data_IF_639110893365
#
_entry.id   IF_639110893365
#
_cell.length_a   1.000
_cell.length_b   1.000
_cell.length_c   1.000
_cell.angle_alpha   90.00
_cell.angle_beta   90.00
_cell.angle_gamma   90.00
#
_symmetry.space_group_name_H-M   'P 1'
#
loop_
_entity.id
_entity.type
_entity.pdbx_description
1 polymer ?
#
# COMPACT_ATOMS: atom_id res chain seq x y z
N UNK A 1 -57.54 3.41 -35.90
CA UNK A 1 -56.10 3.90 -36.21
C UNK A 1 -56.04 4.37 -34.99
N UNK A 2 -54.71 4.21 -34.68
CA UNK A 2 -54.75 5.08 -33.34
C UNK A 2 -54.24 6.14 -33.39
N UNK A 3 -54.46 7.03 -32.96
CA UNK A 3 -53.77 8.61 -33.20
C UNK A 3 -52.55 8.59 -31.74
N UNK A 4 -51.66 8.18 -32.38
CA UNK A 4 -50.15 9.03 -32.10
C UNK A 4 -50.23 10.12 -32.26
N UNK A 5 -50.15 11.05 -30.61
CA UNK A 5 -50.15 12.15 -30.27
C UNK A 5 -48.89 12.82 -30.10
N UNK A 6 -47.90 13.04 -31.83
CA UNK A 6 -46.39 13.80 -31.58
C UNK A 6 -46.51 14.71 -30.35
N UNK A 7 -45.08 14.41 -29.85
CA UNK A 7 -44.44 15.56 -28.85
C UNK A 7 -44.92 16.92 -29.22
N UNK A 8 -44.92 18.15 -28.23
CA UNK A 8 -44.90 19.23 -28.32
C UNK A 8 -43.92 19.91 -28.63
N UNK A 9 -43.56 21.10 -29.55
CA UNK A 9 -42.41 21.24 -29.87
C UNK A 9 -41.81 22.40 -28.59
N UNK A 10 -42.92 22.62 -27.71
CA UNK A 10 -42.36 23.30 -26.17
C UNK A 10 -42.36 22.17 -25.20
N UNK A 11 -42.85 21.13 -25.04
CA UNK A 11 -42.40 19.46 -24.42
C UNK A 11 -41.30 19.43 -24.48
N UNK A 12 -40.68 19.03 -25.88
CA UNK A 12 -39.09 18.90 -26.07
C UNK A 12 -38.19 19.66 -25.91
N UNK A 13 -38.59 21.14 -25.62
CA UNK A 13 -37.86 22.30 -25.40
C UNK A 13 -37.21 22.12 -23.85
N UNK A 14 -39.07 21.66 -23.17
CA UNK A 14 -38.73 22.14 -21.73
C UNK A 14 -37.79 20.60 -21.22
N UNK A 15 -37.92 19.32 -22.16
CA UNK A 15 -37.14 18.42 -21.89
C UNK A 15 -35.53 18.42 -22.26
N UNK A 16 -35.08 19.29 -22.99
CA UNK A 16 -33.89 19.68 -22.90
C UNK A 16 -33.36 20.36 -22.13
N UNK A 17 -34.31 21.12 -21.66
CA UNK A 17 -33.81 22.27 -20.90
C UNK A 17 -33.43 21.78 -19.57
N UNK A 18 -33.96 20.87 -19.33
CA UNK A 18 -34.38 19.89 -17.71
C UNK A 18 -32.93 19.29 -17.88
N UNK A 19 -32.46 18.74 -19.03
CA UNK A 19 -31.86 17.76 -18.97
C UNK A 19 -30.13 18.73 -19.18
N UNK A 20 -30.31 19.75 -19.88
CA UNK A 20 -28.78 20.48 -19.93
C UNK A 20 -28.81 20.57 -18.14
N UNK A 21 -29.57 21.52 -17.51
CA UNK A 21 -29.24 21.69 -15.99
C UNK A 21 -29.22 20.73 -15.22
N UNK A 22 -29.26 19.78 -15.58
CA UNK A 22 -29.05 18.17 -14.33
C UNK A 22 -27.77 17.75 -15.02
N UNK A 23 -27.19 17.86 -16.32
CA UNK A 23 -26.10 17.04 -17.30
C UNK A 23 -24.84 17.97 -16.57
N UNK A 24 -24.69 19.07 -16.60
CA UNK A 24 -23.61 19.97 -15.69
C UNK A 24 -23.14 19.43 -14.61
N UNK A 25 -23.61 19.29 -13.31
CA UNK A 25 -23.39 18.70 -12.19
C UNK A 25 -22.90 17.56 -12.37
N UNK A 26 -23.50 16.72 -13.32
CA UNK A 26 -23.47 15.14 -12.90
C UNK A 26 -21.98 14.63 -13.89
N UNK A 27 -21.74 15.62 -14.76
CA UNK A 27 -20.66 15.64 -15.62
C UNK A 27 -19.37 15.96 -14.79
N UNK A 28 -19.28 17.00 -13.83
CA UNK A 28 -18.11 17.60 -12.88
C UNK A 28 -18.34 15.98 -11.49
N UNK A 29 -19.28 16.15 -11.16
CA UNK A 29 -19.40 14.30 -10.33
C UNK A 29 -18.65 13.18 -10.85
N UNK A 30 -19.21 12.73 -12.07
CA UNK A 30 -18.61 11.68 -12.66
C UNK A 30 -16.86 11.93 -13.49
N UNK A 31 -16.65 12.86 -13.23
CA UNK A 31 -14.86 13.35 -13.46
C UNK A 31 -14.41 12.93 -11.95
N UNK A 32 -14.81 13.37 -10.88
CA UNK A 32 -14.89 13.84 -9.94
C UNK A 32 -14.29 12.40 -9.14
N UNK A 33 -15.66 11.49 -9.79
CA UNK A 33 -15.29 9.85 -9.28
C UNK A 33 -14.18 9.15 -10.03
N UNK A 34 -14.17 9.35 -11.21
CA UNK A 34 -12.94 8.68 -11.95
C UNK A 34 -11.44 9.26 -11.74
N UNK A 35 -11.36 10.18 -11.25
CA UNK A 35 -10.13 10.65 -10.64
C UNK A 35 -9.37 10.22 -9.36
N UNK A 36 -10.82 10.06 -8.46
CA UNK A 36 -10.93 9.89 -7.11
C UNK A 36 -10.44 8.00 -7.40
N UNK A 37 -11.05 7.36 -8.06
CA UNK A 37 -10.90 5.90 -8.61
C UNK A 37 -9.51 5.74 -9.23
N UNK A 38 -8.99 6.18 -9.99
CA UNK A 38 -7.65 6.10 -10.59
C UNK A 38 -7.02 6.31 -9.22
N UNK A 39 -6.84 7.79 -8.77
CA UNK A 39 -5.83 7.77 -7.81
C UNK A 39 -5.90 6.46 -6.65
N UNK A 40 -7.32 5.98 -6.42
CA UNK A 40 -7.45 4.76 -5.53
C UNK A 40 -6.46 4.02 -5.88
N UNK A 41 -6.33 3.56 -7.47
CA UNK A 41 -5.80 2.15 -7.54
C UNK A 41 -4.03 2.61 -7.92
N UNK A 42 -3.96 3.97 -8.09
CA UNK A 42 -2.48 4.66 -8.24
C UNK A 42 -2.00 4.19 -6.85
N UNK A 43 -2.34 4.51 -5.50
CA UNK A 43 -1.85 4.22 -4.41
C UNK A 43 -2.22 2.64 -3.89
N UNK A 44 -3.03 2.10 -4.80
CA UNK A 44 -2.56 0.59 -4.28
C UNK A 44 -1.42 0.07 -5.17
N UNK A 45 -1.47 0.30 -5.95
CA UNK A 45 -0.15 -0.06 -7.23
C UNK A 45 0.71 0.09 -6.28
N UNK A 46 1.37 1.62 -6.27
CA UNK A 46 2.41 1.86 -5.19
C UNK A 46 2.84 1.10 -3.98
N UNK A 47 1.94 0.67 -2.99
CA UNK A 47 1.61 -0.13 -1.92
C UNK A 47 2.55 -1.47 -2.48
N UNK A 48 1.81 -2.35 -3.26
CA UNK A 48 2.29 -3.39 -4.10
C UNK A 48 3.73 -2.99 -4.25
N UNK A 49 4.19 -2.24 -4.79
CA UNK A 49 5.83 -1.77 -5.38
C UNK A 49 6.08 -2.10 -4.34
N UNK A 50 5.87 -0.79 -3.66
CA UNK A 50 7.52 -1.05 -2.43
C UNK A 50 7.03 -2.36 -1.57
N UNK A 51 6.29 -3.48 -1.51
CA UNK A 51 6.10 -4.19 -0.89
C UNK A 51 6.99 -5.42 -1.50
N UNK A 52 7.06 -5.40 -2.99
CA UNK A 52 7.66 -6.70 -3.88
C UNK A 52 9.42 -6.40 -3.53
N UNK A 53 9.42 -4.78 -3.97
CA UNK A 53 11.05 -4.43 -3.41
C UNK A 53 11.52 -4.65 -2.03
N UNK A 54 10.99 -4.61 -1.41
CA UNK A 54 10.97 -4.88 0.47
C UNK A 54 11.23 -6.84 -0.20
N UNK A 55 10.32 -7.01 -0.42
CA UNK A 55 10.41 -8.79 -0.38
C UNK A 55 11.89 -9.03 -1.06
N UNK A 56 12.02 -8.37 -2.46
CA UNK A 56 12.91 -9.00 -3.05
C UNK A 56 14.39 -8.30 -2.49
N UNK A 57 14.58 -7.29 -1.65
CA UNK A 57 15.66 -7.26 -0.48
C UNK A 57 15.52 -8.12 -0.17
N UNK A 58 14.97 -8.50 1.03
CA UNK A 58 15.03 -9.54 1.86
C UNK A 58 15.90 -10.81 1.28
N UNK A 59 14.99 -10.91 0.30
CA UNK A 59 15.64 -12.40 -0.39
C UNK A 59 17.32 -12.68 -0.97
N UNK A 60 17.31 -10.81 -1.57
CA UNK A 60 18.78 -10.87 -2.36
C UNK A 60 19.57 -10.09 -1.99
N UNK A 61 19.32 -9.71 -0.74
CA UNK A 61 20.61 -8.13 0.01
C UNK A 61 20.70 -7.15 -0.92
N UNK A 62 19.51 -6.79 -2.11
CA UNK A 62 20.30 -6.02 -2.77
C UNK A 62 18.61 -5.19 -3.29
N UNK A 63 18.85 -4.04 -4.13
CA UNK A 63 17.76 -4.06 -4.84
C UNK A 63 17.35 -4.54 -6.04
N UNK A 64 16.04 -4.09 -6.64
CA UNK A 64 16.20 -5.13 -8.30
C UNK A 64 16.79 -3.64 -8.81
N UNK A 65 17.73 -3.46 -10.32
CA UNK A 65 17.65 -2.82 -11.69
C UNK A 65 16.35 -2.56 -11.91
N UNK A 66 16.43 -1.16 -12.60
CA UNK A 66 15.15 -0.70 -13.42
C UNK A 66 14.74 -2.13 -14.49
N UNK A 67 13.56 -1.90 -15.34
CA UNK A 67 13.34 -2.42 -16.69
C UNK A 67 13.26 -1.25 -17.42
N UNK A 68 13.57 -1.78 -18.61
CA UNK A 68 13.49 -0.82 -19.85
C UNK A 68 12.46 -0.27 -20.60
N UNK A 69 12.31 0.75 -20.25
CA UNK A 69 10.99 1.28 -20.49
C UNK A 69 10.03 1.17 -21.95
N UNK A 70 10.98 1.18 -23.27
CA UNK A 70 10.41 0.85 -24.33
C UNK A 70 9.97 -0.46 -24.77
N UNK A 71 10.73 -1.53 -24.35
CA UNK A 71 10.04 -2.79 -24.19
C UNK A 71 9.02 -3.26 -24.46
N UNK A 72 8.04 -3.65 -25.92
CA UNK A 72 7.06 -3.89 -25.48
C UNK A 72 6.86 -5.33 -25.36
N UNK A 73 5.50 -5.23 -25.07
CA UNK A 73 4.89 -6.68 -24.41
C UNK A 73 4.89 -8.06 -25.19
N UNK A 74 5.31 -8.53 -24.24
CA UNK A 74 5.45 -10.23 -25.18
C UNK A 74 7.08 -10.52 -25.77
N UNK A 75 7.97 -9.40 -24.99
CA UNK A 75 8.99 -9.45 -25.60
C UNK A 75 10.15 -10.17 -24.09
N UNK A 76 11.07 -11.28 -24.64
CA UNK A 76 11.49 -11.68 -23.46
C UNK A 76 11.81 -10.83 -22.46
N UNK A 77 12.74 -9.95 -22.28
CA UNK A 77 13.54 -8.83 -21.16
C UNK A 77 12.25 -7.60 -20.84
N UNK A 78 10.62 -8.08 -21.25
CA UNK A 78 9.89 -7.21 -20.80
C UNK A 78 9.40 -6.90 -19.24
N UNK A 79 9.66 -5.90 -18.82
CA UNK A 79 9.41 -6.15 -17.10
C UNK A 79 10.37 -6.56 -16.45
N UNK A 80 11.40 -7.27 -16.97
CA UNK A 80 12.65 -7.96 -16.49
C UNK A 80 13.68 -6.61 -15.99
N UNK A 81 14.20 -6.64 -14.74
CA UNK A 81 15.29 -6.18 -14.11
C UNK A 81 16.47 -5.76 -15.32
N UNK A 82 17.50 -5.02 -15.55
CA UNK A 82 18.28 -5.28 -16.53
C UNK A 82 19.28 -4.03 -16.05
N UNK A 83 20.63 -4.97 -15.70
CA UNK A 83 21.70 -4.22 -14.87
C UNK A 83 22.64 -3.91 -15.76
N UNK A 84 23.66 -2.66 -16.40
CA UNK A 84 24.08 -2.18 -16.92
C UNK A 84 25.03 -3.10 -16.96
N UNK A 85 26.12 -3.73 -17.44
CA UNK A 85 27.09 -4.74 -17.44
C UNK A 85 27.35 -5.66 -16.73
N UNK A 86 26.17 -6.03 -15.70
CA UNK A 86 26.09 -7.24 -14.70
C UNK A 86 24.89 -7.82 -14.56
N UNK A 87 25.57 -9.78 -14.93
CA UNK A 87 24.32 -10.78 -14.72
C UNK A 87 23.65 -10.83 -14.04
N UNK A 88 23.39 -10.23 -12.82
CA UNK A 88 22.78 -10.36 -11.55
C UNK A 88 21.62 -11.65 -11.22
N UNK A 89 21.20 -12.52 -12.26
CA UNK A 89 20.20 -13.11 -12.05
C UNK A 89 20.79 -14.42 -13.23
N UNK A 90 21.70 -14.19 -13.50
CA UNK A 90 22.72 -15.31 -14.20
C UNK A 90 21.64 -15.72 -15.21
N UNK A 91 20.77 -15.30 -15.69
CA UNK A 91 20.29 -15.55 -17.03
C UNK A 91 20.81 -15.04 -18.13
N UNK A 92 22.11 -14.21 -18.50
CA UNK A 92 22.83 -14.05 -19.61
C UNK A 92 21.98 -13.19 -20.32
N UNK A 93 20.76 -12.39 -20.10
CA UNK A 93 19.89 -11.84 -20.86
C UNK A 93 20.08 -9.87 -20.72
N UNK A 94 20.94 -9.53 -19.52
CA UNK A 94 21.57 -8.72 -18.90
C UNK A 94 21.50 -7.62 -19.89
N UNK A 95 21.59 -6.42 -20.18
CA UNK A 95 21.77 -5.27 -20.81
C UNK A 95 23.50 -4.64 -21.29
N UNK A 96 24.13 -4.72 -21.90
CA UNK A 96 25.73 -3.98 -22.14
C UNK A 96 25.90 -3.12 -21.33
N UNK A 97 26.78 -3.17 -20.59
CA UNK A 97 27.48 -2.16 -19.99
C UNK A 97 27.15 -0.26 -20.59
N UNK A 98 26.34 0.14 -19.88
CA UNK A 98 26.38 1.78 -19.94
C UNK A 98 27.18 2.51 -19.90
N UNK A 99 27.92 3.59 -20.54
CA UNK A 99 28.32 5.03 -19.88
C UNK A 99 27.70 5.45 -18.82
N UNK A 100 28.08 6.60 -18.29
CA UNK A 100 27.71 7.42 -17.44
C UNK A 100 27.06 8.81 -18.19
N UNK A 101 26.09 9.15 -17.87
CA UNK A 101 25.15 10.51 -18.54
C UNK A 101 24.58 9.66 -20.35
N UNK A 102 24.22 8.56 -20.28
CA UNK A 102 23.56 8.16 -20.97
C UNK A 102 22.24 7.23 -20.67
N UNK A 103 21.26 7.40 -21.85
CA UNK A 103 20.26 6.75 -21.98
C UNK A 103 19.76 6.35 -23.39
N UNK A 104 19.40 5.17 -23.08
CA UNK A 104 19.01 4.32 -23.86
C UNK A 104 17.31 3.56 -23.69
N UNK A 105 16.34 3.38 -24.75
CA UNK A 105 15.27 2.95 -24.49
C UNK A 105 14.27 3.79 -23.69
N UNK A 106 14.50 5.08 -23.10
CA UNK A 106 14.07 5.31 -22.10
C UNK A 106 14.74 4.72 -20.49
N UNK A 107 15.47 3.87 -20.60
CA UNK A 107 16.39 3.73 -19.29
C UNK A 107 17.96 4.65 -19.61
N UNK A 108 17.68 5.06 -18.46
CA UNK A 108 19.19 6.53 -18.58
C UNK A 108 20.13 5.46 -17.08
N UNK A 109 21.44 6.27 -17.24
CA UNK A 109 21.92 5.98 -16.07
C UNK A 109 23.28 7.29 -16.04
N UNK A 110 23.33 7.88 -14.66
CA UNK A 110 23.40 9.09 -14.55
C UNK A 110 23.82 9.70 -13.03
N UNK A 111 25.57 10.43 -13.54
CA UNK A 111 25.74 10.98 -12.13
C UNK A 111 25.07 11.02 -10.95
N UNK A 112 25.11 10.60 -9.89
CA UNK A 112 24.37 11.30 -8.96
C UNK A 112 25.35 12.00 -7.76
N UNK A 113 24.86 11.62 -6.77
CA UNK A 113 26.21 12.81 -5.40
C UNK A 113 27.49 11.46 -5.55
N UNK A 114 28.04 11.33 -4.80
CA UNK A 114 29.67 10.62 -3.88
C UNK A 114 28.64 10.26 -2.33
N UNK A 115 28.29 9.28 -2.97
CA UNK A 115 27.90 8.90 -1.58
C UNK A 115 28.89 8.02 -0.78
N UNK A 116 29.95 8.03 -0.98
CA UNK A 116 30.63 7.04 -0.38
C UNK A 116 32.06 7.93 -0.18
N UNK A 117 32.49 8.97 -0.63
CA UNK A 117 33.11 10.11 -0.49
C UNK A 117 34.39 9.36 -1.01
N UNK A 118 34.57 9.01 -2.49
CA UNK A 118 36.08 8.60 -2.80
C UNK A 118 36.48 9.60 -3.75
N UNK A 119 35.59 11.04 -4.06
CA UNK A 119 36.02 12.01 -4.82
C UNK A 119 35.01 11.49 -6.37
N UNK A 120 34.13 10.58 -6.55
CA UNK A 120 33.55 10.41 -7.93
C UNK A 120 32.01 9.91 -7.71
N UNK A 121 31.37 10.91 -8.43
CA UNK A 121 29.83 10.49 -8.31
C UNK A 121 29.34 9.15 -8.87
N UNK A 122 28.55 8.52 -7.65
CA UNK A 122 27.76 7.49 -7.99
C UNK A 122 26.48 7.53 -8.91
N UNK A 123 26.84 6.17 -9.65
CA UNK A 123 25.66 6.10 -10.55
C UNK A 123 23.86 5.94 -10.45
N UNK A 124 23.55 6.60 -10.54
CA UNK A 124 22.12 6.37 -10.58
C UNK A 124 21.29 5.52 -11.75
N UNK A 125 20.86 4.59 -11.88
CA UNK A 125 19.40 3.99 -12.78
C UNK A 125 18.33 4.28 -12.60
N UNK A 126 17.93 4.45 -13.91
CA UNK A 126 16.46 5.47 -14.08
C UNK A 126 16.00 4.32 -15.12
N UNK A 127 14.36 3.55 -14.97
CA UNK A 127 13.70 3.22 -16.07
C UNK A 127 12.46 2.81 -15.53
N UNK A 128 11.74 1.48 -15.78
CA UNK A 128 10.55 1.25 -15.36
C UNK A 128 10.51 0.33 -13.96
N UNK A 129 9.63 -0.11 -13.43
CA UNK A 129 9.71 -1.25 -12.58
C UNK A 129 9.92 -2.15 -12.80
N UNK A 130 10.82 -3.44 -12.33
CA UNK A 130 11.00 -4.70 -13.16
C UNK A 130 10.02 -5.62 -12.62
N UNK A 131 8.42 -5.61 -12.78
CA UNK A 131 7.33 -6.20 -12.48
C UNK A 131 7.33 -7.52 -12.54
N UNK A 132 8.19 -8.35 -13.78
CA UNK A 132 8.22 -9.54 -14.21
C UNK A 132 8.93 -10.35 -12.74
N UNK A 133 10.21 -9.59 -12.78
CA UNK A 133 11.30 -9.92 -11.46
C UNK A 133 10.85 -9.94 -10.01
N UNK A 134 10.01 -9.20 -9.85
CA UNK A 134 9.25 -8.85 -8.51
C UNK A 134 8.10 -9.43 -8.70
N UNK A 135 7.66 -10.44 -9.80
CA UNK A 135 6.70 -11.35 -9.69
C UNK A 135 5.13 -10.54 -9.28
N UNK A 136 4.95 -9.13 -9.94
CA UNK A 136 4.01 -8.55 -9.90
C UNK A 136 3.05 -8.77 -10.87
N UNK A 137 1.74 -8.79 -10.68
CA UNK A 137 1.06 -9.12 -12.04
C UNK A 137 0.79 -7.47 -12.91
N UNK A 138 1.11 -7.70 -14.33
CA UNK A 138 1.27 -6.48 -15.12
C UNK A 138 -0.03 -5.56 -14.73
N UNK A 139 -1.23 -6.08 -14.23
CA UNK A 139 -2.30 -5.00 -14.55
C UNK A 139 -2.09 -4.26 -12.67
N UNK A 140 -1.79 -4.73 -12.00
CA UNK A 140 -1.38 -4.23 -10.39
C UNK A 140 0.35 -3.38 -10.55
N UNK A 141 1.18 -3.22 -11.65
CA UNK A 141 1.91 -2.52 -11.69
C UNK A 141 1.65 -1.33 -12.70
N UNK A 142 0.35 -1.20 -12.98
CA UNK A 142 0.24 0.26 -13.44
C UNK A 142 -0.48 1.27 -12.89
N UNK A 143 -0.80 2.44 -13.35
CA UNK A 143 -1.22 3.32 -12.23
C UNK A 143 -2.80 3.17 -12.62
N UNK A 144 -4.06 4.19 -12.30
CA UNK A 144 -5.14 4.34 -12.43
C UNK A 144 -5.23 4.35 -14.04
N UNK A 145 -4.34 5.18 -14.63
CA UNK A 145 -4.80 6.02 -16.13
C UNK A 145 -3.98 5.46 -17.07
N UNK A 146 -3.02 3.90 -16.37
CA UNK A 146 -2.42 2.88 -17.16
C UNK A 146 -1.02 2.87 -17.70
N UNK A 147 -0.80 4.48 -17.13
CA UNK A 147 0.99 4.44 -17.01
C UNK A 147 1.57 3.49 -16.56
N UNK A 148 2.91 3.48 -16.80
CA UNK A 148 3.72 2.74 -15.72
C UNK A 148 4.54 3.62 -15.06
N UNK A 149 5.12 3.42 -13.74
CA UNK A 149 5.81 3.61 -12.48
C UNK A 149 7.63 4.36 -13.22
N UNK A 150 7.65 5.50 -13.13
CA UNK A 150 9.30 5.24 -13.01
C UNK A 150 9.96 4.85 -11.92
N UNK A 151 11.05 4.39 -11.90
CA UNK A 151 11.50 3.72 -10.55
C UNK A 151 13.51 4.30 -11.15
N UNK A 152 14.02 4.83 -10.03
CA UNK A 152 14.89 5.38 -10.07
C UNK A 152 15.98 4.80 -8.68
N UNK A 153 16.70 3.88 -9.01
CA UNK A 153 17.69 3.34 -8.17
C UNK A 153 19.29 3.62 -7.82
N UNK A 154 20.24 3.90 -6.33
CA UNK A 154 21.29 3.85 -6.54
C UNK A 154 22.09 2.81 -7.21
N UNK A 155 22.74 2.91 -8.40
CA UNK A 155 23.20 1.88 -8.75
C UNK A 155 24.44 0.92 -8.24
N UNK A 156 25.04 1.31 -7.10
CA UNK A 156 25.66 0.36 -6.00
C UNK A 156 25.07 -0.19 -4.61
N UNK A 157 23.56 0.24 -4.95
CA UNK A 157 22.99 -0.48 -4.04
C UNK A 157 21.75 -1.95 -4.79
N UNK A 158 21.88 -1.85 -6.43
CA UNK A 158 21.67 -2.94 -7.09
C UNK A 158 22.29 -4.57 -6.54
N UNK A 159 23.37 -4.50 -6.21
CA UNK A 159 24.37 -5.25 -5.77
C UNK A 159 24.66 -5.71 -4.93
N UNK A 160 24.51 -6.95 -4.29
CA UNK A 160 25.13 -7.54 -2.73
C UNK A 160 26.20 -7.20 -2.69
N UNK A 161 27.13 -7.14 -3.48
CA UNK A 161 28.36 -7.43 -3.18
C UNK A 161 28.76 -5.42 -3.21
N UNK A 162 28.25 -4.55 -3.71
CA UNK A 162 28.40 -3.24 -3.54
C UNK A 162 27.62 -2.72 -2.64
N UNK A 163 26.52 -2.97 -2.32
CA UNK A 163 25.23 -2.53 -1.11
C UNK A 163 26.30 -2.45 0.52
N UNK A 164 25.47 -1.05 0.36
CA UNK A 164 25.52 -0.81 1.89
C UNK A 164 24.82 0.57 2.35
N UNK A 165 23.65 -0.19 3.22
CA UNK A 165 22.47 0.54 3.81
C UNK A 165 23.00 2.25 3.91
N UNK A 166 24.20 2.91 4.02
CA UNK A 166 24.01 4.38 4.21
C UNK A 166 24.29 5.33 2.41
N UNK A 167 24.34 4.51 1.77
CA UNK A 167 24.91 4.93 0.75
C UNK A 167 24.03 5.16 -0.53
N UNK A 168 22.96 5.89 0.17
CA UNK A 168 22.29 6.59 -1.58
C UNK A 168 22.72 7.49 -2.43
N UNK A 169 22.35 7.58 -3.43
CA UNK A 169 23.05 8.03 -4.46
C UNK A 169 22.14 9.71 -4.99
N UNK A 170 20.97 9.43 -4.55
CA UNK A 170 19.33 10.40 -5.27
C UNK A 170 19.21 11.31 -4.32
N UNK A 171 19.01 12.50 -4.56
CA UNK A 171 18.41 13.62 -4.08
C UNK A 171 17.09 13.91 -4.23
N UNK A 172 15.79 14.22 -3.40
CA UNK A 172 14.65 14.12 -3.00
C UNK A 172 14.42 15.96 -2.25
N UNK A 173 13.89 16.69 -3.40
CA UNK A 173 13.63 17.85 -2.89
C UNK A 173 11.91 17.98 -2.53
N UNK A 174 11.46 19.22 -1.52
CA UNK A 174 10.22 19.58 -1.73
C UNK A 174 9.93 20.21 -2.70
N UNK A 175 8.77 20.61 -3.28
CA UNK A 175 7.93 20.87 -4.12
C UNK A 175 7.76 22.40 -3.79
N UNK A 176 7.98 22.73 -2.53
CA UNK A 176 7.68 24.08 -2.08
C UNK A 176 9.36 25.00 -2.37
N UNK A 177 10.41 24.26 -2.69
CA UNK A 177 11.81 24.42 -2.71
C UNK A 177 12.56 24.58 -1.36
N UNK A 178 11.78 23.72 -0.63
CA UNK A 178 12.65 23.72 0.88
C UNK A 178 13.10 23.04 0.75
N UNK A 179 14.07 22.73 1.80
CA UNK A 179 15.47 21.61 2.22
C UNK A 179 15.14 20.12 1.42
N UNK A 180 15.97 19.62 1.20
CA UNK A 180 15.95 18.10 0.90
C UNK A 180 15.22 17.14 1.81
N UNK A 181 14.35 16.28 1.71
CA UNK A 181 13.54 15.28 2.63
C UNK A 181 14.86 14.70 2.98
N UNK A 182 16.24 14.55 2.39
CA UNK A 182 16.75 13.36 2.89
C UNK A 182 17.74 14.28 4.01
N UNK A 183 17.38 15.62 4.43
CA UNK A 183 18.49 15.81 5.22
C UNK A 183 18.16 16.35 6.19
N UNK A 184 18.56 15.63 7.38
CA UNK A 184 18.77 15.18 8.54
C UNK A 184 19.33 16.09 9.70
N UNK A 185 19.86 17.37 8.43
CA UNK A 185 20.84 18.58 9.33
C UNK A 185 19.80 19.32 9.65
N UNK A 186 19.77 19.81 11.23
CA UNK A 186 18.75 20.91 11.46
C UNK A 186 20.09 22.39 11.81
N UNK A 187 21.34 22.15 11.39
CA UNK A 187 22.31 23.42 11.93
C UNK A 187 22.34 23.94 10.66
N UNK A 188 22.38 23.60 9.32
CA UNK A 188 22.87 24.24 8.22
C UNK A 188 21.64 24.03 7.17
N UNK A 189 21.27 25.06 6.44
CA UNK A 189 20.08 24.68 5.72
C UNK A 189 20.30 25.30 4.23
N UNK A 190 21.41 25.53 4.36
CA UNK A 190 22.04 26.64 3.28
C UNK A 190 23.98 26.00 2.35
N UNK A 191 24.30 25.10 3.09
CA UNK A 191 25.11 24.10 2.11
C UNK A 191 24.74 23.99 0.89
N UNK A 192 25.58 23.83 -0.33
CA UNK A 192 25.63 23.10 -1.63
C UNK A 192 25.57 21.79 -1.33
N UNK A 193 24.63 21.11 -2.09
CA UNK A 193 24.68 19.15 -1.08
C UNK A 193 25.96 18.36 -1.77
N UNK A 194 27.24 18.69 -2.28
CA UNK A 194 28.14 17.76 -3.21
C UNK A 194 28.76 16.83 -1.73
N UNK A 195 29.18 18.03 -0.71
CA UNK A 195 30.38 17.21 0.39
C UNK A 195 29.65 16.74 1.81
N UNK A 196 28.82 16.68 2.36
CA UNK A 196 28.33 16.48 3.64
C UNK A 196 28.16 14.77 3.94
N UNK A 197 29.17 14.12 4.17
CA UNK A 197 29.73 12.93 4.66
C UNK A 197 28.79 12.23 5.92
N UNK A 198 28.23 11.42 5.56
CA UNK A 198 27.41 10.21 6.39
C UNK A 198 25.53 10.84 6.40
N UNK A 199 24.90 12.00 5.54
CA UNK A 199 23.51 11.69 5.82
C UNK A 199 22.96 10.73 4.68
N UNK A 200 22.25 10.40 4.72
CA UNK A 200 21.20 8.94 4.12
C UNK A 200 20.72 9.88 3.22
N UNK A 201 20.96 9.97 1.82
CA UNK A 201 20.19 9.82 0.74
C UNK A 201 19.22 9.01 0.34
N UNK A 202 18.15 9.17 -0.57
CA UNK A 202 17.33 7.96 -0.97
C UNK A 202 18.07 7.24 -1.92
N UNK A 203 17.62 5.61 -1.68
CA UNK A 203 18.29 4.80 -2.05
C UNK A 203 17.77 4.49 -3.12
N UNK A 204 15.95 4.29 -3.25
CA UNK A 204 15.61 4.75 -4.56
C UNK A 204 14.41 5.51 -4.16
N UNK A 205 13.91 5.83 -5.63
CA UNK A 205 12.09 6.41 -5.94
C UNK A 205 11.70 5.87 -6.76
N UNK A 206 9.90 5.76 -6.90
CA UNK A 206 9.45 5.68 -7.84
C UNK A 206 8.11 6.30 -7.93
N UNK A 207 7.12 6.48 -9.05
CA UNK A 207 6.34 7.48 -9.08
C UNK A 207 5.72 7.24 -10.40
N UNK A 208 4.34 7.58 -10.26
CA UNK A 208 3.47 7.45 -11.21
C UNK A 208 3.16 8.91 -11.63
N UNK A 209 2.79 8.84 -13.40
CA UNK A 209 3.24 10.37 -13.89
C UNK A 209 1.70 11.03 -14.40
N UNK A 210 0.56 10.72 -13.08
CA UNK A 210 -0.46 10.90 -13.15
C UNK A 210 -1.33 10.77 -14.43
N UNK A 211 -2.23 11.65 -14.56
CA UNK A 211 -3.44 11.78 -15.69
C UNK A 211 -2.45 12.17 -16.65
N UNK A 212 -1.86 12.99 -16.45
CA UNK A 212 -0.92 13.56 -17.82
C UNK A 212 -0.18 12.69 -18.43
N UNK A 213 0.76 11.87 -18.05
CA UNK A 213 1.61 10.54 -18.15
C UNK A 213 3.11 11.04 -19.01
N UNK A 214 3.23 12.37 -18.33
CA UNK A 214 4.04 13.13 -18.92
C UNK A 214 5.72 12.51 -18.71
N UNK A 215 5.99 11.50 -19.24
CA UNK A 215 7.56 10.74 -19.54
C UNK A 215 7.35 9.39 -18.91
N UNK A 216 6.15 9.18 -18.75
CA UNK A 216 5.76 7.38 -18.36
C UNK A 216 5.51 6.86 -20.09
N UNK A 217 5.62 5.47 -19.51
CA UNK A 217 4.94 4.85 -20.94
C UNK A 217 3.90 3.79 -20.63
N UNK A 218 3.30 3.47 -22.07
CA UNK A 218 2.43 2.02 -21.64
C UNK A 218 2.87 0.86 -21.48
N UNK A 219 1.94 0.03 -21.15
CA UNK A 219 2.16 -1.41 -21.07
C UNK A 219 2.91 -1.91 -22.37
N UNK A 220 2.50 -0.88 -23.52
CA UNK A 220 3.48 -1.70 -24.90
C UNK A 220 5.06 -0.89 -24.90
N UNK A 221 5.30 -0.05 -24.00
CA UNK A 221 6.60 0.69 -23.95
C UNK A 221 6.19 1.75 -25.17
N UNK A 222 5.05 2.20 -25.18
CA UNK A 222 5.19 3.63 -26.09
C UNK A 222 4.50 4.37 -25.11
N UNK A 223 6.01 5.52 -25.28
CA UNK A 223 5.69 6.46 -24.31
C UNK A 223 4.35 7.60 -24.44
N UNK A 224 3.82 8.10 -23.53
CA UNK A 224 3.28 8.67 -22.78
C UNK A 224 3.35 10.17 -22.91
N UNK A 225 1.96 10.97 -22.43
CA UNK A 225 2.15 12.68 -22.27
C UNK A 225 3.16 13.39 -23.48
N UNK A 226 3.13 14.63 -22.81
CA UNK A 226 4.14 15.38 -23.71
C UNK A 226 5.50 15.31 -23.27
N UNK A 227 6.56 15.64 -24.00
CA UNK A 227 7.13 15.45 -23.70
C UNK A 227 8.27 16.38 -23.13
N UNK A 228 8.67 15.56 -22.04
CA UNK A 228 9.61 15.80 -20.97
C UNK A 228 10.69 17.10 -21.49
N UNK A 229 10.75 18.64 -21.24
CA UNK A 229 11.15 19.20 -21.70
C UNK A 229 12.48 19.47 -21.05
N UNK A 230 13.44 18.80 -21.91
CA UNK A 230 14.73 18.56 -20.63
C UNK A 230 16.14 19.56 -21.04
N UNK A 231 15.17 20.95 -20.88
CA UNK A 231 15.86 22.17 -20.14
C UNK A 231 16.31 21.64 -19.35
N UNK A 232 17.71 22.46 -18.96
CA UNK A 232 18.00 22.66 -17.30
C UNK A 232 17.76 23.95 -17.03
N UNK A 233 16.42 23.77 -15.87
CA UNK A 233 15.98 25.04 -15.43
C UNK A 233 16.32 25.27 -14.44
N UNK A 234 17.05 26.86 -14.14
CA UNK A 234 17.20 27.44 -13.49
C UNK A 234 16.07 27.60 -12.38
N UNK A 235 16.21 27.46 -11.38
CA UNK A 235 14.43 28.15 -10.49
C UNK A 235 14.47 29.68 -11.01
N UNK A 236 15.53 30.53 -11.26
CA UNK A 236 15.19 31.67 -11.80
C UNK A 236 14.58 31.60 -13.25
N UNK A 237 15.21 30.82 -14.19
CA UNK A 237 14.14 30.67 -15.51
C UNK A 237 12.74 29.76 -15.53
N UNK A 238 12.63 29.67 -14.21
CA UNK A 238 11.30 28.83 -14.06
C UNK A 238 10.48 29.81 -13.89
N UNK A 239 10.73 30.46 -12.50
CA UNK A 239 9.97 31.60 -11.84
C UNK A 239 9.35 32.50 -12.86
N UNK A 240 10.37 32.53 -14.32
CA UNK A 240 10.08 34.00 -14.81
C UNK A 240 9.64 32.96 -16.27
N UNK A 241 9.42 31.82 -16.40
CA UNK A 241 8.58 31.16 -17.37
C UNK A 241 7.10 30.40 -17.66
N UNK A 242 7.07 30.48 -15.87
CA UNK A 242 5.16 30.15 -15.43
C UNK A 242 5.03 28.16 -16.41
N UNK A 243 6.03 27.64 -16.38
CA UNK A 243 6.28 26.30 -16.57
C UNK A 243 5.69 25.54 -15.39
N UNK A 244 5.11 24.61 -15.86
CA UNK A 244 4.79 22.84 -14.23
C UNK A 244 6.25 22.74 -14.00
N UNK A 245 6.62 23.32 -12.66
CA UNK A 245 8.18 22.78 -12.84
C UNK A 245 8.65 21.46 -11.82
N UNK A 246 7.89 21.11 -11.27
CA UNK A 246 7.82 19.68 -10.39
C UNK A 246 7.46 19.05 -11.11
N UNK A 247 6.60 19.03 -11.90
CA UNK A 247 6.15 18.24 -13.07
C UNK A 247 7.82 17.75 -13.89
N UNK A 248 7.92 18.70 -14.42
CA UNK A 248 9.47 18.65 -14.68
C UNK A 248 10.33 17.99 -14.54
N UNK A 249 10.75 18.28 -13.57
CA UNK A 249 11.73 17.59 -12.57
C UNK A 249 11.72 16.60 -12.62
N UNK A 250 10.40 15.62 -11.86
CA UNK A 250 9.96 14.15 -12.56
C UNK A 250 10.28 13.20 -13.41
N UNK A 251 10.49 14.17 -14.59
CA UNK A 251 10.87 13.56 -15.88
C UNK A 251 12.11 13.98 -16.60
N UNK A 252 12.85 14.53 -16.76
CA UNK A 252 14.18 14.87 -17.30
C UNK A 252 15.11 14.00 -16.94
N UNK A 253 15.10 12.76 -16.39
CA UNK A 253 15.54 11.76 -16.21
C UNK A 253 17.08 12.50 -15.41
N UNK A 254 17.47 12.99 -14.21
CA UNK A 254 18.52 13.02 -13.63
C UNK A 254 18.64 12.47 -12.18
N UNK A 255 19.28 13.14 -11.43
CA UNK A 255 19.35 12.53 -9.80
C UNK A 255 18.46 13.18 -8.75
N UNK A 256 17.99 14.04 -9.25
CA UNK A 256 17.50 15.11 -8.47
C UNK A 256 15.75 14.87 -8.83
N UNK A 257 15.05 14.74 -7.77
CA UNK A 257 13.43 14.13 -7.60
C UNK A 257 12.69 15.46 -6.85
N UNK A 258 11.34 15.85 -6.91
CA UNK A 258 10.55 16.78 -6.60
C UNK A 258 9.29 15.76 -5.84
N UNK A 259 9.11 16.31 -4.65
CA UNK A 259 8.40 15.35 -3.56
C UNK A 259 7.19 16.76 -3.10
N UNK A 260 5.64 16.14 -3.36
CA UNK A 260 4.81 17.09 -2.67
C UNK A 260 3.92 15.69 -1.90
N UNK A 261 3.68 16.56 0.10
CA UNK A 261 2.71 15.81 0.31
C UNK A 261 1.39 16.01 0.15
N UNK A 262 1.25 17.10 -0.39
CA UNK A 262 -0.07 17.46 -0.23
C UNK A 262 -0.56 18.14 -1.78
N UNK A 263 0.05 18.03 -2.68
CA UNK A 263 -0.29 18.58 -4.03
C UNK A 263 -0.63 17.77 -5.07
N UNK A 264 -2.11 16.57 -4.73
CA UNK A 264 -2.85 16.33 -6.22
C UNK A 264 -2.98 18.10 -7.10
N UNK A 265 -2.17 18.64 -7.39
CA UNK A 265 -2.95 19.98 -8.41
C UNK A 265 -2.89 20.09 -9.97
N UNK A 266 -4.09 20.28 -10.46
CA UNK A 266 -4.46 20.48 -11.85
C UNK A 266 -3.88 21.94 -12.04
N UNK A 267 -3.25 23.06 -10.83
CA UNK A 267 -3.24 24.34 -11.57
C UNK A 267 -2.27 24.27 -12.33
N UNK A 268 -2.19 25.04 -13.52
CA UNK A 268 -0.75 25.22 -14.35
C UNK A 268 -0.31 26.40 -13.95
N UNK A 269 1.14 25.82 -14.14
CA UNK A 269 2.42 26.62 -14.17
C UNK A 269 3.00 25.87 -12.64
N UNK A 270 3.76 26.58 -11.96
CA UNK A 270 4.99 26.23 -10.83
C UNK A 270 4.10 25.09 -9.95
N UNK A 271 2.90 24.97 -10.20
CA UNK A 271 2.16 24.11 -8.61
C UNK A 271 1.39 23.37 -9.45
N UNK A 272 1.27 23.15 -11.18
CA UNK A 272 1.30 21.94 -11.97
C UNK A 272 1.83 20.68 -11.17
N UNK A 273 1.25 19.57 -10.14
CA UNK A 273 2.12 18.56 -10.23
C UNK A 273 0.67 17.32 -9.44
N UNK A 274 0.57 16.23 -10.76
CA UNK A 274 -0.20 15.38 -10.55
C UNK A 274 0.39 13.94 -10.37
N UNK A 275 1.75 13.77 -10.19
CA UNK A 275 2.91 12.99 -9.95
C UNK A 275 2.81 12.42 -8.28
N UNK A 276 2.42 10.88 -8.15
CA UNK A 276 2.36 10.51 -7.12
C UNK A 276 3.55 9.57 -6.75
N UNK A 277 4.67 10.13 -5.65
CA UNK A 277 5.73 10.50 -5.42
C UNK A 277 5.96 9.47 -4.13
N UNK A 278 6.68 8.62 -4.27
CA UNK A 278 7.68 7.60 -3.09
C UNK A 278 8.62 7.49 -3.17
N UNK A 279 9.71 7.09 -2.11
CA UNK A 279 11.27 7.15 -1.69
C UNK A 279 11.32 6.47 -0.59
N UNK A 280 12.52 5.74 -0.87
CA UNK A 280 13.40 5.18 0.51
C UNK A 280 14.79 5.14 0.63
N UNK A 281 14.55 6.05 1.89
CA UNK A 281 15.85 6.71 2.77
C UNK A 281 17.02 5.63 2.97
N UNK A 282 16.67 4.28 3.27
CA UNK A 282 17.06 3.36 4.39
C UNK A 282 17.09 2.11 3.95
N UNK A 283 17.38 0.79 4.07
CA UNK A 283 16.66 -0.37 4.12
C UNK A 283 15.60 -0.81 4.61
N UNK A 284 14.51 -0.98 3.86
CA UNK A 284 13.18 -0.88 4.29
C UNK A 284 13.81 -2.31 5.65
N UNK A 285 13.03 -1.83 6.74
CA UNK A 285 13.08 -2.57 7.36
C UNK A 285 10.96 -3.42 7.22
N UNK A 286 10.84 -4.69 6.48
CA UNK A 286 9.81 -4.97 6.19
C UNK A 286 9.07 -5.64 7.63
N UNK A 287 8.64 -4.32 8.16
CA UNK A 287 7.02 -4.49 8.62
C UNK A 287 6.38 -5.69 8.28
N UNK A 288 6.05 -6.63 8.72
CA UNK A 288 5.25 -8.12 8.51
C UNK A 288 3.77 -7.04 8.61
N UNK A 289 3.39 -5.83 9.33
CA UNK A 289 2.44 -5.39 9.52
C UNK A 289 2.95 -3.90 9.03
N UNK A 290 2.05 -3.27 7.85
CA UNK A 290 1.54 -1.90 7.39
C UNK A 290 0.54 -1.56 7.78
N UNK A 291 0.52 -0.04 7.40
CA UNK A 291 -0.69 0.67 8.03
C UNK A 291 -1.15 1.77 6.76
N UNK A 292 -1.70 1.78 6.60
CA UNK A 292 -2.91 2.29 5.46
C UNK A 292 -3.72 3.72 6.15
N UNK A 293 -2.83 5.14 5.87
CA UNK A 293 -3.11 6.35 7.05
C UNK A 293 -4.47 6.99 5.83
N UNK A 294 -4.83 6.03 5.09
CA UNK A 294 -6.37 6.58 4.15
C UNK A 294 -7.94 5.64 4.31
N UNK A 295 -7.23 4.49 4.61
CA UNK A 295 -8.39 3.62 5.20
C UNK A 295 -8.66 3.27 6.61
N UNK A 296 -7.22 3.72 7.28
CA UNK A 296 -7.10 3.72 8.87
C UNK A 296 -6.54 2.37 9.03
N UNK A 297 -6.65 1.42 8.46
CA UNK A 297 -6.08 0.11 8.78
C UNK A 297 -4.57 -0.78 8.62
N UNK A 298 -4.20 -1.56 9.41
CA UNK A 298 -3.58 -2.69 9.49
C UNK A 298 -3.15 -3.71 8.82
N UNK A 299 -2.45 -3.76 7.63
CA UNK A 299 -2.33 -5.10 6.68
C UNK A 299 -0.96 -5.44 6.52
N UNK A 300 -0.90 -6.87 6.45
CA UNK A 300 0.34 -7.44 6.12
C UNK A 300 0.87 -7.41 4.94
N UNK A 301 1.96 -7.37 4.36
CA UNK A 301 2.51 -7.13 3.19
C UNK A 301 2.44 -8.49 2.20
N UNK A 302 2.33 -9.45 3.11
CA UNK A 302 2.43 -11.20 2.56
C UNK A 302 0.67 -10.89 1.95
N UNK A 303 0.32 -11.22 1.01
CA UNK A 303 -1.06 -11.76 0.52
C UNK A 303 -1.43 -13.09 0.55
N UNK A 304 -2.71 -13.15 1.07
CA UNK A 304 -3.35 -14.61 1.66
C UNK A 304 -3.66 -14.29 3.49
N UNK A 305 -4.00 -15.64 3.35
CA UNK A 305 -4.12 -15.67 5.08
C UNK A 305 -3.05 -15.76 6.02
N UNK A 306 -2.69 -15.42 7.12
CA UNK A 306 -1.96 -15.63 8.43
C UNK A 306 -2.44 -16.56 8.99
N UNK A 307 -0.96 -17.79 8.60
CA UNK A 307 -0.95 -18.74 9.70
C UNK A 307 -0.18 -19.17 11.05
N UNK A 308 -0.49 -19.35 11.85
CA UNK A 308 -0.10 -19.26 12.72
C UNK A 308 0.63 -20.81 13.73
N UNK A 309 1.19 -21.65 13.28
CA UNK A 309 1.49 -23.16 13.27
C UNK A 309 0.70 -23.63 12.48
N UNK A 310 0.10 -23.44 11.25
CA UNK A 310 0.24 -23.93 10.27
C UNK A 310 0.00 -23.09 8.44
N UNK A 311 0.55 -23.91 8.07
CA UNK A 311 0.85 -23.81 6.58
C UNK A 311 0.12 -23.43 5.41
N UNK A 312 -1.26 -24.08 5.52
CA UNK A 312 -2.38 -24.05 5.39
C UNK A 312 -3.44 -23.41 5.93
N UNK A 313 -3.49 -22.07 6.24
CA UNK A 313 -4.82 -21.49 6.80
C UNK A 313 -5.69 -21.04 5.78
N UNK A 314 -7.40 -21.79 6.27
CA UNK A 314 -8.86 -21.78 6.04
C UNK A 314 -9.03 -20.36 6.45
N UNK A 315 -8.45 -19.60 7.42
CA UNK A 315 -9.70 -17.90 7.80
C UNK A 315 -8.35 -17.45 7.60
N UNK A 316 -8.57 -15.69 7.38
CA UNK A 316 -7.77 -14.80 6.94
C UNK A 316 -6.82 -14.74 8.41
N UNK A 317 -6.59 -15.11 9.42
CA UNK A 317 -5.95 -15.58 10.36
C UNK A 317 -6.57 -16.81 10.97
N UNK A 318 -5.19 -17.48 10.99
CA UNK A 318 -5.95 -18.83 11.27
C UNK A 318 -4.56 -19.25 12.51
N UNK A 319 -4.97 -19.80 13.46
CA UNK A 319 -3.99 -20.16 14.44
C UNK A 319 -4.32 -21.60 15.06
N UNK A 320 -3.30 -22.47 14.83
CA UNK A 320 -3.10 -23.83 15.74
C UNK A 320 -2.71 -24.09 16.77
N UNK A 321 -3.42 -23.11 17.68
CA UNK A 321 -2.69 -23.56 19.36
C UNK A 321 -3.54 -22.25 19.87
N UNK A 322 -3.17 -21.98 20.94
CA UNK A 322 -3.73 -21.12 22.25
C UNK A 322 -3.69 -19.57 21.79
N UNK A 323 -4.77 -19.08 21.66
CA UNK A 323 -4.70 -17.03 21.79
C UNK A 323 -4.46 -16.83 23.32
N UNK A 324 -3.81 -15.95 23.43
CA UNK A 324 -3.63 -14.92 25.03
C UNK A 324 -3.91 -13.72 24.21
N UNK A 325 -5.07 -12.85 24.68
CA UNK A 325 -5.61 -11.58 24.97
C UNK A 325 -5.11 -11.08 26.05
N UNK A 326 -4.53 -9.76 26.19
CA UNK A 326 -4.49 -9.23 27.29
C UNK A 326 -5.56 -8.63 28.35
N UNK A 327 -6.54 -8.00 27.72
CA UNK A 327 -7.89 -7.68 28.35
C UNK A 327 -8.73 -8.66 27.41
N UNK A 328 -9.36 -8.32 25.98
CA UNK A 328 -10.50 -8.33 26.06
C UNK A 328 -10.44 -9.31 24.21
N UNK A 329 -11.63 -10.10 23.99
CA UNK A 329 -11.46 -10.80 22.52
C UNK A 329 -12.57 -10.36 22.28
N UNK A 330 -13.25 -10.16 21.07
CA UNK A 330 -14.49 -9.95 20.68
C UNK A 330 -14.36 -10.42 19.22
N UNK A 331 -15.25 -11.51 19.10
CA UNK A 331 -15.62 -12.52 18.07
C UNK A 331 -16.84 -12.66 17.78
N UNK A 332 -17.46 -13.18 17.03
CA UNK A 332 -18.82 -13.01 16.39
C UNK A 332 -19.44 -14.65 17.44
N UNK A 333 -18.97 -15.08 17.52
CA UNK A 333 -18.98 -16.85 18.03
C UNK A 333 -17.67 -17.78 18.27
N UNK A 334 -17.67 -18.94 18.59
CA UNK A 334 -17.28 -20.09 18.84
C UNK A 334 -17.76 -21.30 18.18
N UNK A 335 -16.69 -21.87 17.16
CA UNK A 335 -16.95 -23.29 16.92
C UNK A 335 -16.35 -24.09 17.45
N UNK A 336 -16.68 -25.15 16.77
CA UNK A 336 -15.46 -26.74 17.38
C UNK A 336 -14.59 -26.58 16.25
N UNK A 337 -13.63 -27.77 16.03
CA UNK A 337 -12.33 -27.76 14.98
C UNK A 337 -12.86 -27.82 13.53
N UNK A 338 -13.86 -28.72 13.57
CA UNK A 338 -14.36 -28.55 12.15
C UNK A 338 -15.76 -27.37 11.96
N UNK A 339 -15.81 -27.19 12.59
CA UNK A 339 -16.73 -25.81 12.14
C UNK A 339 -18.20 -26.06 11.92
N UNK A 340 -18.48 -27.01 12.73
CA UNK A 340 -19.49 -27.78 12.16
C UNK A 340 -20.98 -27.45 13.31
N UNK A 341 -20.31 -27.19 14.54
CA UNK A 341 -21.03 -26.94 16.18
C UNK A 341 -20.47 -25.15 16.71
N UNK A 342 -21.21 -24.08 15.48
CA UNK A 342 -20.96 -23.42 16.00
C UNK A 342 -22.00 -22.56 16.35
N UNK A 343 -21.79 -21.79 18.59
CA UNK A 343 -22.17 -20.73 18.70
C UNK A 343 -21.65 -19.43 18.92
N UNK A 344 -22.87 -18.48 18.71
CA UNK A 344 -22.94 -16.80 18.87
C UNK A 344 -22.80 -16.57 20.44
N UNK A 345 -21.43 -15.67 20.29
CA UNK A 345 -20.78 -14.99 21.37
C UNK A 345 -21.85 -14.10 22.36
N UNK A 346 -23.00 -13.83 21.67
CA UNK A 346 -23.84 -12.76 22.56
C UNK A 346 -24.86 -13.94 23.23
N UNK A 347 -24.96 -14.87 22.87
CA UNK A 347 -25.37 -16.58 23.83
C UNK A 347 -24.85 -16.41 25.15
N UNK A 348 -23.52 -16.45 25.18
CA UNK A 348 -22.75 -16.51 25.87
C UNK A 348 -22.73 -15.31 27.07
N UNK A 349 -22.70 -14.05 26.22
CA UNK A 349 -22.82 -12.76 26.99
C UNK A 349 -24.40 -12.43 27.46
N UNK A 350 -25.37 -13.66 27.83
CA UNK A 350 -26.55 -13.59 28.38
C UNK A 350 -27.76 -12.96 27.18
N UNK A 351 -27.34 -13.04 25.87
CA UNK A 351 -29.04 -12.17 25.66
C UNK A 351 -29.26 -13.50 24.97
N UNK A 352 -30.45 -13.93 25.40
CA UNK A 352 -31.46 -15.00 24.85
C UNK A 352 -31.61 -16.34 25.36
N UNK A 353 -30.90 -16.88 26.65
CA UNK A 353 -30.89 -18.14 27.45
C UNK A 353 -31.50 -18.00 28.28
N UNK A 354 -32.98 -18.59 28.19
CA UNK A 354 -33.89 -18.90 28.97
C UNK A 354 -34.20 -20.67 29.31
N UNK A 355 -34.26 -20.93 30.70
CA UNK A 355 -35.00 -22.57 30.81
C UNK A 355 -36.09 -22.48 31.32
N UNK A 356 -36.56 -21.03 31.29
CA UNK A 356 -38.04 -21.31 31.56
C UNK A 356 -38.59 -21.35 33.60
N UNK A 357 -37.65 -21.17 34.34
CA UNK A 357 -37.82 -21.75 35.58
C UNK A 357 -36.99 -22.62 36.15
N UNK A 358 -36.40 -23.99 34.81
CA UNK A 358 -35.49 -24.90 35.33
C UNK A 358 -33.82 -24.45 35.47
N UNK A 359 -33.43 -25.32 36.38
CA UNK A 359 -32.00 -25.04 36.64
C UNK A 359 -30.91 -25.13 34.98
N UNK A 360 -30.71 -24.64 34.87
CA UNK A 360 -29.39 -24.76 33.32
C UNK A 360 -28.29 -25.69 33.47
N UNK A 361 -28.05 -26.74 33.58
CA UNK A 361 -26.36 -27.19 33.55
C UNK A 361 -25.90 -26.95 32.24
N UNK A 362 -26.03 -26.59 31.11
CA UNK A 362 -25.11 -26.49 30.56
C UNK A 362 -25.63 -25.64 29.27
N UNK A 363 -24.39 -24.94 28.12
CA UNK A 363 -24.91 -24.34 27.29
C UNK A 363 -24.80 -25.25 25.69
N UNK A 364 -25.10 -25.53 24.93
CA UNK A 364 -24.90 -26.17 23.49
C UNK A 364 -26.15 -25.56 22.47
N UNK A 365 -25.12 -25.89 21.23
CA UNK A 365 -25.85 -25.68 20.01
C UNK A 365 -27.05 -23.39 20.24
N UNK A 366 -25.87 -22.76 20.67
CA UNK A 366 -26.71 -21.13 20.91
C UNK A 366 -28.10 -21.59 21.95
N UNK A 367 -28.17 -22.44 22.45
CA UNK A 367 -29.44 -23.15 23.46
C UNK A 367 -28.83 -23.25 24.84
N UNK A 368 -29.76 -23.10 25.79
CA UNK A 368 -29.11 -23.52 27.41
C UNK A 368 -29.72 -24.95 27.22
N UNK A 369 -29.31 -25.70 27.56
CA UNK A 369 -29.54 -27.33 28.43
C UNK A 369 -30.25 -27.08 29.31
N UNK A 370 -31.38 -27.80 30.01
CA UNK A 370 -32.44 -27.32 30.44
C UNK A 370 -32.77 -28.40 31.89
N UNK A 371 -32.67 -29.15 33.07
CA UNK A 371 -33.25 -30.06 33.57
C UNK A 371 -34.20 -29.71 33.78
N UNK A 372 -34.82 -31.15 34.02
CA UNK A 372 -36.50 -31.03 35.02
C UNK A 372 -36.44 -30.08 36.06
N UNK A 373 -37.85 -29.52 36.38
CA UNK A 373 -38.12 -28.94 37.45
C UNK A 373 -37.86 -29.63 38.91
N UNK A 374 -36.93 -28.90 40.00
CA UNK A 374 -36.68 -29.73 41.03
C UNK A 374 -38.09 -29.96 41.27
N UNK A 375 -38.39 -31.18 41.76
CA UNK A 375 -40.03 -31.15 42.99
C UNK A 375 -40.12 -30.06 43.97
N UNK A 376 -41.06 -29.76 43.80
CA UNK A 376 -41.50 -28.13 44.93
C UNK A 376 -41.87 -29.01 46.16
N UNK A 377 -40.78 -28.75 47.12
CA UNK A 377 -41.37 -29.12 48.54
C UNK A 377 -40.02 -29.90 49.14
N UNK A 378 -38.96 -30.40 48.32
CA UNK A 378 -37.47 -31.38 48.80
C UNK A 378 -36.77 -30.37 49.04
N UNK A 379 -36.31 -29.22 49.39
CA UNK A 379 -35.40 -28.55 49.96
C UNK A 379 -35.47 -28.82 51.47
N UNK A 380 -34.47 -29.89 51.41
CA UNK A 380 -34.49 -30.76 53.03
C UNK A 380 -32.73 -30.11 53.78
N UNK A 381 -32.70 -29.52 54.95
CA UNK A 381 -31.77 -29.74 55.60
C UNK A 381 -31.67 -27.99 55.73
N UNK A 382 -30.46 -27.53 57.18
CA UNK A 382 -30.35 -26.19 57.37
C UNK A 382 -28.90 -26.50 57.73
N UNK A 383 -28.01 -25.37 57.29
CA UNK A 383 -26.79 -25.25 57.58
C UNK A 383 -26.76 -24.72 59.01
N UNK A 384 -25.52 -25.60 59.68
CA UNK A 384 -25.10 -25.57 60.97
C UNK A 384 -24.94 -24.00 61.44
N UNK A 385 -24.73 -23.46 62.70
CA UNK A 385 -24.25 -22.57 63.10
C UNK A 385 -22.74 -22.64 62.88
N UNK A 386 -22.58 -21.37 62.17
CA UNK A 386 -20.84 -21.41 61.52
C UNK A 386 -20.65 -21.45 59.97
N UNK A 387 -21.95 -21.76 59.13
CA UNK A 387 -21.37 -22.83 57.55
C UNK A 387 -22.86 -21.17 57.22
N UNK A 388 -22.62 -21.69 56.08
CA UNK A 388 -23.72 -20.81 54.77
C UNK A 388 -23.83 -21.95 53.48
N UNK A 389 -25.34 -21.85 52.83
CA UNK A 389 -25.35 -22.62 51.53
C UNK A 389 -25.04 -22.15 50.63
N UNK A 390 -24.30 -23.15 50.20
CA UNK A 390 -23.43 -23.07 48.82
C UNK A 390 -23.76 -23.07 47.68
N UNK A 391 -24.54 -24.59 48.00
CA UNK A 391 -25.95 -25.43 46.63
C UNK A 391 -26.78 -26.24 47.09
N UNK A 392 -27.07 -26.97 46.16
CA UNK A 392 -28.52 -27.93 46.47
C UNK A 392 -27.83 -29.27 46.22
N UNK A 393 -27.88 -30.29 46.39
CA UNK A 393 -27.01 -31.48 45.41
C UNK A 393 -28.26 -32.37 44.87
N UNK A 394 -28.65 -33.43 44.06
CA UNK A 394 -29.01 -33.62 42.99
C UNK A 394 -30.06 -34.97 44.12
N UNK A 395 -30.33 -34.55 44.75
CA UNK A 395 -31.53 -35.02 46.01
C UNK A 395 -32.22 -34.71 46.97
N UNK A 396 -31.87 -32.97 46.92
CA UNK A 396 -32.60 -32.22 47.60
C UNK A 396 -32.07 -31.20 49.12
N UNK A 397 -30.77 -31.58 49.34
CA UNK A 397 -30.04 -31.23 50.52
C UNK A 397 -28.97 -30.26 50.02
N UNK A 398 -29.25 -29.41 51.23
CA UNK A 398 -28.62 -28.20 51.19
C UNK A 398 -26.93 -28.45 51.06
N UNK A 399 -26.05 -28.11 50.63
CA UNK A 399 -25.06 -28.13 50.74
C UNK A 399 -24.30 -27.29 51.54
N UNK A 400 -23.90 -27.36 52.63
CA UNK A 400 -23.32 -26.33 53.58
C UNK A 400 -21.87 -26.47 53.55
N UNK A 401 -21.08 -24.79 53.53
CA UNK A 401 -19.85 -24.73 54.01
C UNK A 401 -19.39 -23.43 54.99
N UNK A 402 -18.19 -24.26 55.74
CA UNK A 402 -18.10 -23.21 56.67
C UNK A 402 -17.82 -21.13 56.46
N UNK A 403 -18.22 -20.50 57.19
CA UNK A 403 -17.86 -19.19 57.65
C UNK A 403 -15.97 -19.25 57.59
N UNK A 404 -15.28 -18.60 56.14
CA UNK A 404 -14.07 -18.86 56.72
C UNK A 404 -13.89 -17.44 57.75
#
# INVERSE_FOLDING_TARGET
MKNEKGFSLLETALLLLIAGILAVPLLEAYNRYVIERNLSKTYTAGSTIQNAITEFYELHDRYPCPAIPEIPLGSALHGVEQCPGRDMDGDGTNMAAMAMEACDQGYCRVSGRDADGDGNDDGVLIGNIPYVTLGIPYDEVLDGWKHRFTYAVTESLTDSVTFIPTRGAIMVWKSDGSTPLSYGDPDNPSANPKEQNGQATAHFVYFSHGENGRGSYTIDGIRVGEVCDNGVFTAAEVAAAGKDYNELENCDNDYEFTWDSEAYSTQAGYDYYDDIFYYQDGVPSGGTWNYSGVQEDVFTSFGGNLGIGTADPQYAVDVNGNIRAASKTRTAGYCDENGDNCMEAQVIGGSGMSCSGKPMSGIELNDGVCEIELPAGTISGECASGEYATGIDATGNVICEPIS
#
